data_IF_057649032324
#
_entry.id   IF_057649032324
#
_cell.length_a   1.000
_cell.length_b   1.000
_cell.length_c   1.000
_cell.angle_alpha   90.00
_cell.angle_beta   90.00
_cell.angle_gamma   90.00
#
_symmetry.space_group_name_H-M   'P 1'
#
loop_
_entity.id
_entity.type
_entity.pdbx_description
1 polymer ?
#
# COMPACT_ATOMS: atom_id res chain seq x y z
N UNK A 1 9.98 13.67 -2.57
CA UNK A 1 10.13 14.96 -0.91
C UNK A 1 9.78 16.08 -1.05
N UNK A 2 8.90 16.31 -0.49
CA UNK A 2 7.87 17.92 -0.91
C UNK A 2 9.10 18.82 -0.33
N UNK A 3 9.31 19.74 -1.70
CA UNK A 3 10.06 20.97 -1.42
C UNK A 3 9.02 22.32 -1.00
N UNK A 4 9.27 22.71 0.01
CA UNK A 4 8.65 24.03 0.59
C UNK A 4 7.01 24.77 -0.03
N UNK A 5 6.34 23.61 1.12
CA UNK A 5 4.94 24.48 0.79
C UNK A 5 4.72 23.96 2.74
N UNK A 6 4.73 24.89 3.50
CA UNK A 6 4.79 24.48 4.85
C UNK A 6 3.27 24.41 5.38
N UNK A 7 2.69 25.17 4.65
CA UNK A 7 0.84 25.39 4.54
C UNK A 7 -0.04 23.94 4.62
N UNK A 8 0.27 24.02 2.69
CA UNK A 8 -0.37 22.49 2.59
C UNK A 8 0.07 21.65 3.33
N UNK A 9 0.99 21.25 3.33
CA UNK A 9 1.43 20.28 4.19
C UNK A 9 0.90 19.98 5.30
N UNK A 10 0.82 20.63 6.30
CA UNK A 10 0.18 21.01 7.84
C UNK A 10 -1.26 20.32 7.57
N UNK A 11 -1.56 20.84 6.16
CA UNK A 11 -3.27 20.70 6.30
C UNK A 11 -3.35 19.24 5.99
N UNK A 12 -2.64 18.72 5.14
CA UNK A 12 -2.53 16.95 4.74
C UNK A 12 -2.13 16.26 6.16
N UNK A 13 -1.12 16.56 6.69
CA UNK A 13 -0.91 15.97 7.78
C UNK A 13 -2.10 16.10 9.17
N UNK A 14 -2.10 17.27 9.75
CA UNK A 14 -3.40 17.32 10.37
C UNK A 14 -4.59 16.57 9.92
N UNK A 15 -5.18 16.47 8.43
CA UNK A 15 -6.21 15.87 8.39
C UNK A 15 -5.89 13.97 8.09
N UNK A 16 -4.77 13.95 7.75
CA UNK A 16 -4.74 12.13 7.93
C UNK A 16 -3.92 11.79 9.25
N UNK A 17 -3.59 12.69 10.49
CA UNK A 17 -3.08 12.52 11.20
C UNK A 17 -3.95 12.66 12.78
N UNK A 18 -5.37 13.37 12.49
CA UNK A 18 -6.33 13.88 13.69
C UNK A 18 -7.15 12.22 13.71
N UNK A 19 -6.36 11.88 15.16
CA UNK A 19 -7.44 10.75 15.34
C UNK A 19 -9.18 10.58 15.79
N UNK A 20 -9.71 12.17 15.88
CA UNK A 20 -11.11 11.91 15.40
C UNK A 20 -11.52 11.33 14.20
N UNK A 21 -10.91 11.68 13.11
CA UNK A 21 -11.43 11.14 12.14
C UNK A 21 -10.75 9.56 11.39
N UNK A 22 -9.87 9.07 12.07
CA UNK A 22 -9.49 8.08 11.53
C UNK A 22 -8.95 7.18 12.98
N UNK A 23 -10.54 6.70 13.91
CA UNK A 23 -10.99 5.79 14.89
C UNK A 23 -10.77 4.70 14.72
N UNK A 24 -10.29 3.90 12.82
CA UNK A 24 -10.10 2.88 13.16
C UNK A 24 -9.29 2.94 11.69
N UNK A 25 -8.05 1.49 11.57
CA UNK A 25 -7.52 1.51 10.68
C UNK A 25 -8.27 0.69 9.39
N UNK A 26 -9.23 1.31 9.47
CA UNK A 26 -10.51 0.50 8.34
C UNK A 26 -11.48 1.91 7.52
N UNK A 27 -10.89 3.24 7.83
CA UNK A 27 -11.74 4.00 6.90
C UNK A 27 -10.71 4.33 5.52
N UNK A 28 -12.10 3.67 4.84
CA UNK A 28 -11.52 4.10 3.61
C UNK A 28 -11.17 5.52 3.22
N UNK A 29 -10.17 5.69 2.32
CA UNK A 29 -9.41 7.13 1.98
C UNK A 29 -9.76 7.41 0.56
N UNK A 30 -11.04 8.06 -0.37
CA UNK A 30 -11.34 8.28 -1.22
C UNK A 30 -10.56 8.94 -2.39
N UNK A 31 -10.14 8.86 -3.33
CA UNK A 31 -9.26 9.22 -4.16
C UNK A 31 -9.98 11.16 -4.59
N UNK A 32 -11.26 11.23 -4.40
CA UNK A 32 -11.56 12.93 -4.48
C UNK A 32 -10.85 13.66 -2.93
N UNK A 33 -11.47 12.77 -1.60
CA UNK A 33 -10.92 13.71 -0.49
C UNK A 33 -9.42 13.73 -1.02
N UNK A 34 -9.06 12.64 -1.33
CA UNK A 34 -7.22 13.19 -1.62
C UNK A 34 -6.83 14.29 -2.64
N UNK A 35 -7.51 14.52 -3.69
CA UNK A 35 -7.89 15.66 -4.62
C UNK A 35 -7.89 16.45 -3.83
N UNK A 36 -9.20 16.85 -3.13
CA UNK A 36 -9.38 18.40 -2.61
C UNK A 36 -8.49 18.88 -1.72
N UNK A 37 -7.46 17.69 -0.40
CA UNK A 37 -6.30 17.98 -0.17
C UNK A 37 -5.36 18.36 -0.52
N UNK A 38 -5.00 18.78 -1.86
CA UNK A 38 -4.28 19.21 -2.87
C UNK A 38 -2.91 17.56 -2.50
N UNK A 39 -3.43 16.64 -2.56
CA UNK A 39 -2.20 15.63 -3.00
C UNK A 39 -2.11 15.63 -3.89
N UNK A 40 -0.81 15.48 -4.71
CA UNK A 40 -0.43 14.90 -6.63
C UNK A 40 -0.54 13.53 -6.44
N UNK A 41 -1.66 13.43 -7.46
CA UNK A 41 -2.46 11.84 -7.21
C UNK A 41 -2.41 11.55 -8.85
N UNK A 42 -1.70 10.17 -8.83
CA UNK A 42 -1.50 9.78 -10.57
C UNK A 42 -2.51 8.12 -9.91
N UNK A 43 -4.08 8.27 -10.79
CA UNK A 43 -4.66 7.33 -11.10
C UNK A 43 -4.33 6.02 -11.67
N UNK A 44 -4.32 5.02 -11.22
CA UNK A 44 -3.88 3.83 -11.58
C UNK A 44 -4.57 3.33 -13.27
N UNK A 45 -5.65 3.89 -12.94
CA UNK A 45 -6.82 3.05 -13.94
C UNK A 45 -6.84 4.15 -15.12
N UNK A 46 -6.16 5.18 -15.12
CA UNK A 46 -5.53 6.42 -16.08
C UNK A 46 -4.56 5.67 -16.97
N UNK A 47 -3.95 4.71 -16.70
CA UNK A 47 -2.75 4.62 -17.31
C UNK A 47 -2.84 2.60 -17.97
N UNK A 48 -3.73 2.27 -19.11
CA UNK A 48 -3.94 0.88 -18.77
C UNK A 48 -2.94 0.15 -18.80
N UNK A 49 -1.39 0.80 -19.24
CA UNK A 49 -0.11 -0.09 -19.23
C UNK A 49 0.45 -0.14 -17.98
N UNK A 50 -0.02 0.72 -17.06
CA UNK A 50 0.65 0.57 -15.83
C UNK A 50 0.06 -0.57 -15.16
N UNK A 51 -1.31 0.04 -15.29
CA UNK A 51 -2.31 -0.64 -14.79
C UNK A 51 -1.78 -2.22 -14.77
N UNK A 52 -1.85 -3.20 -16.07
CA UNK A 52 -1.54 -4.36 -16.62
C UNK A 52 -0.33 -4.85 -16.22
N UNK A 53 0.99 -4.03 -15.80
CA UNK A 53 1.73 -4.67 -15.34
C UNK A 53 1.67 -4.24 -13.70
N UNK A 54 1.04 -3.78 -12.77
CA UNK A 54 0.89 -3.56 -11.57
C UNK A 54 0.24 -4.74 -11.16
N UNK A 55 -1.00 -5.38 -11.87
CA UNK A 55 -2.06 -6.16 -11.11
C UNK A 55 -1.29 -7.68 -11.86
N UNK A 56 -0.40 -7.69 -12.67
CA UNK A 56 0.49 -8.73 -13.47
C UNK A 56 1.51 -9.02 -12.22
N UNK A 57 2.24 -8.40 -11.81
CA UNK A 57 3.21 -8.73 -10.20
C UNK A 57 2.17 -9.17 -9.31
N UNK A 58 1.17 -8.48 -8.99
CA UNK A 58 0.22 -8.43 -7.83
C UNK A 58 -0.42 -10.17 -7.99
N UNK A 59 -1.04 -10.21 -9.27
CA UNK A 59 -1.27 -12.03 -9.46
C UNK A 59 -0.24 -12.91 -8.93
N UNK A 60 0.86 -12.48 -9.92
CA UNK A 60 1.94 -12.97 -9.61
C UNK A 60 2.41 -14.01 -7.84
N UNK A 61 2.24 -12.58 -7.14
CA UNK A 61 2.53 -12.60 -5.98
C UNK A 61 1.29 -13.54 -5.26
N UNK A 62 -0.02 -12.96 -5.54
CA UNK A 62 -1.10 -13.53 -4.85
C UNK A 62 -1.10 -15.03 -4.99
N UNK A 63 -0.63 -15.54 -6.03
CA UNK A 63 -0.53 -17.25 -6.71
C UNK A 63 0.79 -17.38 -5.94
N UNK A 64 1.53 -17.11 -5.74
CA UNK A 64 2.85 -17.45 -4.73
C UNK A 64 2.17 -17.45 -3.55
N UNK A 65 1.64 -16.47 -2.50
CA UNK A 65 1.24 -16.78 -1.34
C UNK A 65 -0.06 -17.35 -1.52
N UNK A 66 -0.73 -18.03 -2.23
CA UNK A 66 -1.91 -18.86 -1.84
C UNK A 66 -1.73 -20.30 -1.95
N UNK A 67 -0.56 -20.57 -2.50
CA UNK A 67 0.24 -21.80 -3.10
C UNK A 67 1.23 -22.01 -2.01
N UNK A 68 1.90 -21.49 -1.02
CA UNK A 68 3.14 -21.44 -0.07
C UNK A 68 2.17 -21.27 1.21
N UNK A 69 3.35 -21.83 2.29
CA UNK A 69 3.20 -21.89 3.23
C UNK A 69 3.71 -20.97 4.22
N UNK A 70 3.41 -19.65 3.39
CA UNK A 70 4.15 -18.33 3.43
C UNK A 70 3.02 -17.54 4.40
N UNK A 71 3.38 -16.98 5.72
CA UNK A 71 2.13 -16.32 6.24
C UNK A 71 2.54 -14.65 5.98
N UNK A 72 4.10 -14.36 5.54
CA UNK A 72 4.04 -12.92 5.13
C UNK A 72 4.95 -12.77 4.20
N UNK A 73 5.02 -12.40 2.97
CA UNK A 73 6.17 -12.03 2.26
C UNK A 73 6.44 -10.17 1.77
N UNK A 74 7.81 -10.15 2.23
CA UNK A 74 8.33 -8.62 1.91
C UNK A 74 9.39 -9.01 0.69
N UNK A 75 9.21 -8.14 -0.27
CA UNK A 75 10.14 -7.85 -1.43
C UNK A 75 9.83 -7.09 -2.49
N UNK A 76 11.73 -6.27 -2.98
CA UNK A 76 11.74 -5.48 -3.49
C UNK A 76 12.50 -5.85 -5.45
N UNK A 77 12.09 -4.43 -6.10
CA UNK A 77 12.84 -5.01 -7.45
C UNK A 77 13.94 -5.14 -7.33
N UNK A 78 14.90 -5.18 -6.55
CA UNK A 78 15.97 -6.03 -6.60
C UNK A 78 15.97 -7.15 -6.33
N UNK A 79 15.00 -7.97 -6.32
CA UNK A 79 15.09 -9.16 -6.02
C UNK A 79 15.41 -9.62 -4.77
N UNK A 80 15.41 -9.08 -3.89
CA UNK A 80 15.44 -9.09 -2.76
C UNK A 80 14.39 -9.72 -1.65
N UNK A 81 14.02 -10.41 -0.82
CA UNK A 81 12.61 -10.90 -0.65
C UNK A 81 13.07 -11.29 1.34
N UNK A 82 11.86 -11.24 1.95
CA UNK A 82 11.91 -11.60 3.41
C UNK A 82 10.26 -12.63 3.50
N UNK A 83 10.65 -13.91 3.58
CA UNK A 83 9.29 -14.61 3.48
C UNK A 83 9.60 -15.19 4.94
N UNK A 84 8.03 -14.98 5.79
CA UNK A 84 7.92 -15.75 7.06
C UNK A 84 7.24 -16.79 6.45
N UNK A 85 7.86 -18.25 6.84
CA UNK A 85 6.44 -19.41 7.31
C UNK A 85 6.18 -19.50 8.43
N UNK A 86 4.87 -20.44 8.63
CA UNK A 86 4.39 -20.94 10.03
C UNK A 86 5.38 -22.04 10.42
N UNK A 87 5.86 -22.02 11.27
CA UNK A 87 6.74 -23.12 11.77
C UNK A 87 6.03 -24.55 11.78
N UNK A 88 6.50 -25.18 11.56
CA UNK A 88 6.27 -26.76 11.37
C UNK A 88 6.52 -27.34 12.76
N UNK A 89 5.04 -27.42 13.30
CA UNK A 89 4.35 -28.23 14.55
C UNK A 89 5.64 -29.92 14.27
N UNK A 90 6.72 -29.55 15.24
CA UNK A 90 6.97 -31.34 15.22
C UNK A 90 6.06 -32.14 16.44
N UNK A 91 5.16 -32.94 15.45
CA UNK A 91 4.52 -34.34 16.70
C UNK A 91 6.15 -34.41 17.10
N UNK A 92 6.33 -34.83 18.39
CA UNK A 92 6.78 -36.00 19.22
C UNK A 92 6.15 -36.95 19.23
#
# INVERSE_FOLDING_TARGET
MFENENDKTKKVIEHFSSHDNSKTHARHISLATCKDMGLKIIELESDNKLQDLVLTTHHAFMHTFSNSGALKIIENQNGVAYIEHLPLKTTN
#
